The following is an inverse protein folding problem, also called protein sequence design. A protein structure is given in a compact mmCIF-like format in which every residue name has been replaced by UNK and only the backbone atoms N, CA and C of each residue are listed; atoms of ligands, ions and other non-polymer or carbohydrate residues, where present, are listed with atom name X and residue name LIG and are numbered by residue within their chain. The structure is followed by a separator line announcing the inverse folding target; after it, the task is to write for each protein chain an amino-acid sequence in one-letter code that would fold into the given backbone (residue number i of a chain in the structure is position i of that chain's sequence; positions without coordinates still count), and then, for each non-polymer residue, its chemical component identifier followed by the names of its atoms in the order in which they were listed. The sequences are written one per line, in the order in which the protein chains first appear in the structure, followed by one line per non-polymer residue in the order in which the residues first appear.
data_IF_688099062471
#
_entry.id   IF_688099062471
#
_cell.length_a   1.000
_cell.length_b   1.000
_cell.length_c   1.000
_cell.angle_alpha   90.00
_cell.angle_beta   90.00
_cell.angle_gamma   90.00
#
_symmetry.space_group_name_H-M   'P 1'
#
loop_
_entity.id
_entity.type
_entity.pdbx_description
1 polymer ?
#
# COMPACT_ATOMS: atom_id res chain seq x y z
N UNK A 1 -10.31 -82.29 -26.78
CA UNK A 1 -10.19 -81.40 -28.04
C UNK A 1 -10.91 -80.14 -27.86
N UNK A 2 -9.77 -79.11 -27.05
CA UNK A 2 -10.10 -77.71 -26.67
C UNK A 2 -11.30 -77.20 -25.91
N UNK A 3 -10.96 -76.68 -25.07
CA UNK A 3 -10.81 -75.38 -24.74
C UNK A 3 -10.77 -74.91 -23.41
N UNK A 4 -9.38 -75.04 -23.08
CA UNK A 4 -9.34 -74.78 -21.87
C UNK A 4 -7.64 -73.96 -21.66
N UNK A 5 -6.75 -73.43 -22.23
CA UNK A 5 -5.86 -72.75 -22.44
C UNK A 5 -6.10 -71.52 -22.96
N UNK A 6 -6.10 -70.11 -23.17
CA UNK A 6 -6.44 -68.96 -23.18
C UNK A 6 -7.04 -67.94 -22.43
N UNK A 7 -6.16 -68.43 -20.85
CA UNK A 7 -6.49 -66.86 -19.68
C UNK A 7 -4.93 -67.12 -19.09
N UNK A 8 -3.87 -67.04 -19.98
CA UNK A 8 -2.39 -66.75 -19.15
C UNK A 8 -1.82 -65.80 -20.62
N UNK A 9 -2.23 -64.61 -20.97
CA UNK A 9 -1.09 -64.25 -21.76
C UNK A 9 -1.49 -62.52 -22.25
N UNK A 10 -2.51 -62.09 -21.43
CA UNK A 10 -2.88 -60.66 -21.41
C UNK A 10 -3.03 -59.93 -19.98
N UNK A 11 -2.30 -60.34 -19.08
CA UNK A 11 -1.92 -59.10 -18.15
C UNK A 11 -0.11 -58.71 -17.96
N UNK A 12 -0.11 -57.81 -19.42
CA UNK A 12 1.05 -57.40 -19.62
C UNK A 12 0.88 -56.08 -18.35
N UNK A 13 1.94 -56.48 -17.13
CA UNK A 13 1.90 -55.43 -16.36
C UNK A 13 2.25 -54.11 -17.23
N UNK A 14 0.86 -52.73 -16.85
CA UNK A 14 0.85 -51.42 -17.10
C UNK A 14 1.41 -51.21 -15.97
N UNK A 15 3.02 -51.68 -15.60
CA UNK A 15 3.50 -50.74 -14.24
C UNK A 15 3.53 -49.15 -15.31
N UNK A 16 2.33 -48.74 -15.03
CA UNK A 16 2.43 -47.01 -15.22
C UNK A 16 3.60 -46.96 -13.80
N UNK A 17 4.83 -46.92 -13.92
CA UNK A 17 5.91 -46.21 -13.39
C UNK A 17 5.51 -45.08 -13.62
N UNK A 18 5.16 -43.97 -12.98
CA UNK A 18 4.94 -42.65 -12.69
C UNK A 18 6.59 -42.53 -12.81
N UNK A 19 7.27 -42.20 -13.70
CA UNK A 19 9.07 -41.67 -13.96
C UNK A 19 8.97 -40.86 -12.70
N UNK A 20 9.28 -40.73 -11.74
CA UNK A 20 9.62 -40.10 -10.45
C UNK A 20 10.56 -38.76 -11.34
N UNK A 21 9.78 -37.82 -11.36
CA UNK A 21 9.84 -36.56 -12.21
C UNK A 21 11.14 -35.38 -11.71
N UNK A 22 11.94 -35.06 -11.67
CA UNK A 22 12.92 -33.68 -11.18
C UNK A 22 11.89 -33.10 -9.96
N UNK A 23 12.52 -32.97 -9.19
CA UNK A 23 11.91 -32.29 -7.50
C UNK A 23 12.88 -30.72 -7.58
N UNK A 24 11.77 -30.05 -7.66
CA UNK A 24 12.98 -28.48 -7.47
C UNK A 24 12.54 -27.60 -6.34
N UNK A 25 13.88 -27.47 -5.43
CA UNK A 25 14.16 -27.42 -4.08
C UNK A 25 14.84 -25.62 -4.08
N UNK A 26 14.22 -24.72 -3.51
CA UNK A 26 13.03 -24.48 -3.18
C UNK A 26 12.70 -24.56 -4.42
N UNK A 27 11.05 -24.89 -4.59
CA UNK A 27 10.17 -24.81 -5.27
C UNK A 27 9.53 -23.51 -5.92
N UNK A 28 9.37 -22.43 -4.65
CA UNK A 28 9.13 -21.19 -4.91
C UNK A 28 10.25 -20.27 -4.46
N UNK A 29 10.47 -19.59 -5.12
CA UNK A 29 11.37 -17.98 -4.86
C UNK A 29 10.45 -16.78 -4.79
N UNK A 30 10.63 -16.03 -3.99
CA UNK A 30 10.33 -14.61 -3.65
C UNK A 30 11.58 -13.44 -3.94
N UNK A 31 11.80 -13.13 -4.99
CA UNK A 31 13.20 -12.15 -4.82
C UNK A 31 13.04 -10.79 -5.61
N UNK A 32 13.65 -9.76 -4.78
CA UNK A 32 13.92 -8.75 -5.12
C UNK A 32 14.36 -8.01 -6.36
N UNK A 33 14.18 -7.29 -7.03
CA UNK A 33 14.68 -6.91 -8.59
C UNK A 33 16.12 -6.74 -8.08
N UNK A 34 17.19 -6.87 -9.00
CA UNK A 34 19.05 -7.09 -8.34
C UNK A 34 19.48 -7.83 -7.53
N UNK A 35 18.55 -8.75 -6.58
CA UNK A 35 19.53 -9.61 -5.57
C UNK A 35 19.79 -11.02 -6.48
N UNK A 36 20.74 -11.90 -5.72
CA UNK A 36 20.89 -12.87 -6.29
C UNK A 36 19.52 -14.68 -6.10
N UNK A 37 19.75 -14.93 -6.61
CA UNK A 37 18.85 -16.29 -6.43
C UNK A 37 19.45 -17.39 -7.10
N UNK A 38 18.99 -18.71 -6.45
CA UNK A 38 19.39 -20.11 -6.81
C UNK A 38 18.17 -20.72 -6.34
N UNK A 39 18.13 -22.33 -6.93
CA UNK A 39 17.45 -23.22 -6.59
C UNK A 39 17.99 -24.57 -7.24
N UNK A 40 17.84 -25.52 -6.31
CA UNK A 40 17.91 -26.92 -6.86
C UNK A 40 17.18 -27.90 -7.92
N UNK A 41 17.55 -28.23 -8.73
CA UNK A 41 16.79 -29.27 -9.42
C UNK A 41 17.63 -30.86 -8.96
N UNK A 42 16.69 -31.46 -8.64
CA UNK A 42 17.19 -33.12 -8.05
C UNK A 42 16.41 -33.99 -8.21
N UNK A 43 17.38 -35.60 -8.63
CA UNK A 43 16.66 -36.54 -9.06
C UNK A 43 17.12 -37.51 -8.07
N UNK A 44 16.00 -38.49 -8.17
CA UNK A 44 16.34 -40.00 -6.89
C UNK A 44 17.30 -40.98 -7.63
N UNK A 45 17.19 -40.65 -9.14
CA UNK A 45 18.19 -41.78 -9.39
C UNK A 45 19.53 -40.01 -10.23
N UNK A 46 20.46 -40.77 -10.73
CA UNK A 46 21.46 -39.73 -11.43
C UNK A 46 20.91 -40.21 -12.87
N UNK A 47 20.89 -38.26 -13.38
CA UNK A 47 20.52 -38.51 -14.62
C UNK A 47 20.39 -37.48 -15.74
N UNK A 48 21.13 -37.04 -16.64
CA UNK A 48 21.17 -35.92 -17.39
C UNK A 48 20.18 -35.09 -17.03
N UNK A 49 20.67 -33.98 -16.99
CA UNK A 49 19.77 -32.59 -16.70
C UNK A 49 19.96 -31.07 -16.65
N UNK A 50 19.36 -30.38 -17.27
CA UNK A 50 19.49 -28.42 -17.57
C UNK A 50 18.55 -27.84 -17.28
N UNK A 51 18.86 -26.63 -16.63
CA UNK A 51 17.86 -25.36 -16.66
C UNK A 51 17.75 -24.77 -17.99
N UNK A 52 16.76 -24.37 -18.86
CA UNK A 52 16.32 -23.36 -19.28
C UNK A 52 15.76 -21.99 -18.61
N UNK A 53 16.53 -21.29 -18.94
CA UNK A 53 16.22 -19.97 -18.58
C UNK A 53 17.18 -19.00 -18.82
N UNK A 54 16.22 -17.39 -19.09
CA UNK A 54 17.03 -16.35 -19.59
C UNK A 54 18.02 -15.99 -18.96
N UNK A 55 17.86 -16.35 -17.64
CA UNK A 55 19.14 -15.73 -16.71
C UNK A 55 19.81 -17.15 -15.70
N UNK A 56 21.04 -17.13 -15.79
CA UNK A 56 21.71 -18.45 -15.48
C UNK A 56 21.04 -19.48 -15.94
N UNK A 57 20.66 -19.64 -17.13
CA UNK A 57 20.62 -20.85 -17.88
C UNK A 57 21.90 -22.15 -18.14
N UNK A 58 21.60 -23.57 -17.61
CA UNK A 58 23.01 -24.11 -17.48
C UNK A 58 22.24 -25.49 -18.88
N UNK A 59 23.11 -25.81 -19.75
CA UNK A 59 23.02 -26.51 -20.48
C UNK A 59 22.71 -28.32 -19.98
N UNK A 60 22.52 -29.48 -20.66
CA UNK A 60 22.53 -30.32 -20.36
C UNK A 60 24.22 -30.84 -19.82
N UNK A 61 24.09 -31.54 -18.92
CA UNK A 61 25.32 -32.10 -18.18
C UNK A 61 25.97 -33.79 -18.91
N UNK A 62 27.17 -33.46 -19.07
CA UNK A 62 28.08 -34.03 -19.90
C UNK A 62 28.62 -35.54 -19.22
N UNK A 63 27.39 -35.50 -17.70
CA UNK A 63 27.48 -36.74 -17.04
C UNK A 63 25.63 -37.41 -15.64
N UNK A 64 25.41 -38.19 -16.21
CA UNK A 64 24.53 -38.44 -14.94
C UNK A 64 24.61 -37.46 -13.58
N UNK A 65 23.92 -36.76 -13.31
CA UNK A 65 24.01 -36.12 -11.75
C UNK A 65 22.55 -36.02 -11.17
N UNK A 66 23.07 -35.97 -10.07
CA UNK A 66 21.25 -36.71 -8.91
C UNK A 66 21.00 -34.95 -8.80
N UNK A 67 21.74 -33.54 -8.72
CA UNK A 67 21.63 -32.48 -8.15
C UNK A 67 21.89 -31.51 -9.42
N UNK A 68 21.60 -30.44 -10.41
CA UNK A 68 22.27 -29.44 -10.52
C UNK A 68 21.31 -28.28 -10.12
N UNK A 69 22.17 -27.26 -9.64
CA UNK A 69 22.05 -25.86 -9.18
C UNK A 69 21.62 -24.88 -10.30
N UNK A 70 20.66 -24.18 -10.16
CA UNK A 70 20.70 -23.13 -11.27
C UNK A 70 20.88 -21.69 -9.99
N UNK A 71 21.46 -20.78 -10.70
CA UNK A 71 21.81 -19.59 -10.08
C UNK A 71 21.92 -18.16 -10.86
N UNK A 72 21.60 -17.21 -10.63
CA UNK A 72 21.88 -16.08 -10.79
C UNK A 72 22.25 -14.91 -9.62
N UNK A 73 23.36 -13.93 -10.36
CA UNK A 73 23.82 -13.34 -9.00
C UNK A 73 23.29 -12.04 -9.16
N UNK A 74 22.49 -11.57 -9.94
CA UNK A 74 21.41 -10.56 -9.90
C UNK A 74 20.12 -10.54 -10.60
N UNK A 75 18.89 -10.91 -10.25
CA UNK A 75 17.30 -11.09 -11.16
C UNK A 75 17.35 -9.89 -11.87
N UNK A 76 17.80 -9.36 -12.91
CA UNK A 76 16.87 -8.70 -13.62
C UNK A 76 15.74 -8.44 -14.88
N UNK A 77 15.30 -10.05 -14.99
CA UNK A 77 14.46 -10.73 -15.83
C UNK A 77 13.18 -10.24 -15.09
N UNK A 78 12.19 -9.68 -15.32
CA UNK A 78 10.72 -9.85 -14.62
C UNK A 78 9.48 -11.24 -15.30
N UNK A 79 10.14 -11.36 -16.21
CA UNK A 79 9.22 -12.79 -16.72
C UNK A 79 10.27 -14.15 -16.80
N UNK A 80 11.01 -14.15 -15.42
CA UNK A 80 11.52 -15.10 -15.56
C UNK A 80 10.77 -16.52 -15.22
N UNK A 81 11.12 -17.65 -16.07
CA UNK A 81 10.34 -18.95 -15.54
C UNK A 81 11.60 -19.92 -15.74
N UNK A 82 12.39 -20.21 -14.70
CA UNK A 82 13.60 -21.43 -15.27
C UNK A 82 12.76 -22.60 -15.23
N UNK A 83 13.40 -23.57 -15.99
CA UNK A 83 12.82 -24.93 -16.32
C UNK A 83 13.99 -25.78 -16.11
N UNK A 84 13.44 -26.52 -15.22
CA UNK A 84 14.59 -28.20 -14.81
C UNK A 84 14.02 -29.02 -16.12
N UNK A 85 14.70 -29.45 -16.61
CA UNK A 85 14.57 -30.65 -17.73
C UNK A 85 15.34 -31.67 -18.01
N UNK A 86 15.22 -32.97 -17.80
CA UNK A 86 15.91 -34.15 -18.20
C UNK A 86 16.50 -34.39 -19.98
N UNK A 87 17.77 -35.19 -20.21
CA UNK A 87 17.63 -35.55 -21.41
C UNK A 87 16.28 -35.94 -22.46
N UNK A 88 16.46 -35.00 -23.42
CA UNK A 88 14.89 -35.86 -24.47
C UNK A 88 14.31 -34.82 -23.97
N UNK A 89 13.63 -34.11 -22.97
CA UNK A 89 12.71 -33.52 -22.56
C UNK A 89 11.72 -34.10 -21.91
N UNK A 90 12.13 -35.96 -21.30
CA UNK A 90 11.05 -36.57 -20.91
C UNK A 90 10.21 -36.48 -19.67
N UNK A 91 11.24 -35.34 -18.69
CA UNK A 91 10.82 -34.69 -17.85
C UNK A 91 11.03 -33.55 -17.55
N UNK A 92 10.04 -32.70 -16.93
CA UNK A 92 10.59 -30.65 -17.14
C UNK A 92 9.50 -30.30 -15.45
N UNK A 93 10.60 -29.70 -15.42
CA UNK A 93 9.44 -28.98 -14.18
C UNK A 93 10.12 -27.33 -14.13
N UNK A 94 9.14 -26.49 -13.94
CA UNK A 94 9.41 -25.16 -13.76
C UNK A 94 9.14 -24.42 -12.24
N UNK A 95 10.59 -23.69 -12.14
CA UNK A 95 10.44 -22.98 -10.87
C UNK A 95 9.71 -21.96 -10.96
N UNK A 96 8.58 -21.47 -9.80
CA UNK A 96 7.55 -20.69 -9.48
C UNK A 96 8.55 -19.54 -9.24
N UNK A 97 9.14 -18.35 -9.71
CA UNK A 97 9.85 -17.21 -9.35
C UNK A 97 8.92 -16.14 -9.04
N UNK A 98 8.57 -15.15 -8.24
CA UNK A 98 8.54 -14.08 -8.20
C UNK A 98 9.44 -12.80 -7.89
N UNK A 99 9.63 -12.03 -8.87
CA UNK A 99 10.12 -10.62 -9.02
C UNK A 99 9.57 -9.89 -8.24
N UNK A 100 9.99 -8.86 -7.13
CA UNK A 100 9.27 -7.87 -6.61
C UNK A 100 10.56 -6.72 -6.99
N UNK A 101 9.89 -5.46 -6.35
CA UNK A 101 10.05 -4.32 -6.12
C UNK A 101 9.32 -3.57 -5.18
N UNK A 102 10.00 -2.75 -4.52
CA UNK A 102 9.13 -2.20 -3.26
C UNK A 102 8.76 -0.60 -4.19
N UNK A 103 7.58 0.25 -3.78
CA UNK A 103 6.89 1.60 -4.77
C UNK A 103 8.80 2.49 -4.68
N UNK A 104 9.03 3.15 -5.44
CA UNK A 104 9.86 4.06 -5.53
C UNK A 104 9.39 5.12 -4.54
N UNK A 105 7.90 6.05 -4.48
CA UNK A 105 7.27 6.85 -3.87
C UNK A 105 5.91 6.24 -3.74
N UNK A 106 5.52 6.41 -2.52
CA UNK A 106 3.98 6.70 -2.05
C UNK A 106 3.44 8.24 -1.68
N UNK A 107 2.74 8.61 -2.40
CA UNK A 107 2.24 9.80 -1.95
C UNK A 107 0.77 10.08 -1.72
N UNK A 108 0.60 11.07 -1.07
CA UNK A 108 -1.24 11.57 -0.90
C UNK A 108 -1.46 12.79 -1.25
N UNK A 109 -2.44 12.99 -1.98
CA UNK A 109 -3.26 14.39 -2.08
C UNK A 109 -4.55 14.77 -2.14
N UNK A 110 -5.04 15.27 -2.22
CA UNK A 110 -6.40 15.86 -3.11
C UNK A 110 -6.95 15.91 -4.28
N UNK A 111 -7.56 15.15 -4.84
CA UNK A 111 -7.69 15.09 -6.48
C UNK A 111 -8.22 16.60 -6.79
N UNK A 112 -9.09 17.27 -5.91
CA UNK A 112 -9.90 18.58 -6.20
C UNK A 112 -9.63 19.52 -4.63
N UNK A 113 -8.84 20.40 -4.99
CA UNK A 113 -8.30 21.50 -3.56
C UNK A 113 -9.85 21.49 -3.14
N UNK A 114 -9.67 21.64 -1.63
CA UNK A 114 -10.82 22.06 -1.05
C UNK A 114 -9.92 23.02 -0.04
N UNK A 115 -9.65 24.52 -0.29
CA UNK A 115 -9.79 25.39 1.07
C UNK A 115 -11.04 26.05 0.98
N UNK A 116 -11.78 26.10 1.99
CA UNK A 116 -11.21 25.13 3.18
C UNK A 116 -12.12 24.21 3.48
N UNK A 117 -12.12 22.87 4.20
CA UNK A 117 -12.17 21.84 4.08
C UNK A 117 -13.83 22.16 5.15
N UNK A 118 -15.17 21.20 4.77
CA UNK A 118 -16.35 21.52 5.46
C UNK A 118 -16.84 20.12 6.11
N UNK A 119 -17.28 20.34 7.63
CA UNK A 119 -18.40 18.92 7.57
C UNK A 119 -19.12 18.96 6.64
N UNK A 120 -19.26 17.52 6.75
CA UNK A 120 -20.25 17.05 5.70
C UNK A 120 -20.20 16.81 4.12
N UNK A 121 -18.74 17.81 3.77
CA UNK A 121 -18.55 17.76 2.44
C UNK A 121 -18.16 16.62 1.49
N UNK A 122 -18.00 15.92 0.51
CA UNK A 122 -17.26 15.04 0.24
C UNK A 122 -15.54 15.54 -0.80
N UNK A 123 -14.92 14.62 0.18
CA UNK A 123 -13.41 15.14 -0.52
C UNK A 123 -12.91 13.75 -1.32
N UNK A 124 -12.40 13.86 -2.61
CA UNK A 124 -11.66 12.78 -3.00
C UNK A 124 -9.79 12.84 -2.88
N UNK A 125 -9.68 11.69 -2.06
CA UNK A 125 -8.12 11.61 -1.93
C UNK A 125 -7.94 10.58 -2.78
N UNK A 126 -6.55 10.99 -3.11
CA UNK A 126 -5.82 10.28 -3.92
C UNK A 126 -4.16 9.74 -3.34
N UNK A 127 -3.92 8.52 -3.03
CA UNK A 127 -2.88 7.54 -3.15
C UNK A 127 -2.48 7.57 -4.54
N UNK A 128 -1.39 7.87 -4.57
CA UNK A 128 -0.41 7.55 -5.96
C UNK A 128 0.65 6.88 -5.14
N UNK A 129 1.13 5.09 -5.84
CA UNK A 129 2.26 4.50 -6.03
C UNK A 129 2.68 3.93 -7.12
N UNK A 130 4.08 4.26 -7.10
CA UNK A 130 5.13 4.53 -8.13
C UNK A 130 6.01 3.51 -8.33
N UNK A 131 6.12 2.88 -9.59
CA UNK A 131 6.97 1.60 -9.88
C UNK A 131 6.87 0.48 -9.34
N UNK A 132 6.09 -0.05 -8.67
CA UNK A 132 5.73 -0.96 -7.69
C UNK A 132 5.50 -1.83 -8.68
N UNK A 133 6.05 -3.45 -8.04
CA UNK A 133 5.80 -4.66 -9.30
C UNK A 133 6.15 -5.88 -7.82
N UNK A 134 4.92 -7.00 -8.49
CA UNK A 134 3.93 -6.85 -8.95
C UNK A 134 3.13 -6.43 -8.15
N UNK A 135 1.96 -5.45 -9.41
CA UNK A 135 1.17 -4.52 -8.56
C UNK A 135 -0.26 -4.99 -8.10
N UNK A 136 -0.41 -6.27 -8.71
CA UNK A 136 -1.22 -7.45 -8.27
C UNK A 136 -1.48 -7.97 -6.95
N UNK A 137 -0.50 -7.61 -6.23
CA UNK A 137 0.16 -8.62 -4.99
C UNK A 137 -0.08 -6.96 -4.13
N UNK A 138 -0.46 -6.04 -4.45
CA UNK A 138 -0.54 -4.46 -3.70
C UNK A 138 -1.84 -4.44 -2.94
N UNK A 139 -1.88 -3.71 -1.79
CA UNK A 139 -3.22 -3.72 -1.08
C UNK A 139 -2.73 -2.12 -0.56
N UNK A 140 -3.31 -1.43 -0.63
CA UNK A 140 -3.47 0.11 -0.33
C UNK A 140 -4.35 0.57 0.55
N UNK A 141 -4.08 0.99 1.73
CA UNK A 141 -4.93 1.43 3.32
C UNK A 141 -4.75 2.77 3.09
N UNK A 142 -6.10 3.29 3.31
CA UNK A 142 -6.13 5.01 4.02
C UNK A 142 -6.32 4.82 5.22
N UNK A 143 -5.57 5.69 6.24
CA UNK A 143 -5.68 5.69 7.36
C UNK A 143 -5.80 7.62 8.10
N UNK A 144 -7.03 7.51 8.97
CA UNK A 144 -6.99 8.87 9.64
C UNK A 144 -6.80 8.55 10.89
N UNK A 145 -5.51 9.77 11.58
CA UNK A 145 -4.88 9.88 12.56
C UNK A 145 -5.48 11.22 13.39
N UNK A 146 -6.16 11.19 14.64
CA UNK A 146 -6.89 12.18 15.03
C UNK A 146 -6.10 12.72 15.65
N UNK A 147 -6.51 14.22 16.39
CA UNK A 147 -5.43 15.05 17.06
C UNK A 147 -5.30 14.11 18.40
N UNK A 148 -5.36 13.33 18.64
CA UNK A 148 -4.98 12.54 19.86
C UNK A 148 -3.98 11.46 19.64
N UNK A 149 -3.88 11.05 18.59
CA UNK A 149 -2.70 10.29 17.80
C UNK A 149 -3.65 8.98 17.40
N UNK A 150 -4.95 8.75 18.06
CA UNK A 150 -5.56 7.72 17.15
C UNK A 150 -5.57 6.80 16.10
N UNK A 151 -5.11 6.08 15.86
CA UNK A 151 -4.82 5.71 14.16
C UNK A 151 -6.17 4.55 13.67
N UNK A 152 -7.15 4.80 12.67
CA UNK A 152 -8.46 4.49 12.34
C UNK A 152 -8.32 3.83 10.69
N UNK A 153 -8.11 2.90 10.49
CA UNK A 153 -8.48 2.62 9.16
C UNK A 153 -10.16 3.01 8.58
N UNK A 154 -9.59 3.07 7.52
CA UNK A 154 -10.74 4.15 6.32
C UNK A 154 -10.85 2.79 5.25
N UNK A 155 -10.19 2.63 4.82
CA UNK A 155 -10.40 1.85 3.29
C UNK A 155 -9.18 0.72 3.18
N UNK A 156 -9.67 -0.16 2.80
CA UNK A 156 -8.65 -1.00 2.11
C UNK A 156 -8.90 -1.30 0.66
N UNK A 157 -7.88 -0.79 -0.54
CA UNK A 157 -8.04 -0.79 -1.55
C UNK A 157 -7.06 -1.95 -1.92
N UNK A 158 -7.50 -2.76 -3.39
CA UNK A 158 -6.59 -3.87 -4.55
C UNK A 158 -7.12 -3.73 -5.30
N UNK A 159 -6.53 -3.84 -6.37
CA UNK A 159 -6.66 -3.70 -8.00
C UNK A 159 -6.29 -5.19 -8.71
N UNK A 160 -7.44 -6.10 -8.64
CA UNK A 160 -6.95 -7.19 -9.31
C UNK A 160 -6.13 -6.74 -10.78
N UNK A 161 -4.95 -7.24 -10.71
CA UNK A 161 -4.45 -7.21 -12.26
C UNK A 161 -3.25 -8.05 -12.15
N UNK A 162 -4.21 -9.36 -12.39
CA UNK A 162 -2.96 -10.39 -12.77
C UNK A 162 -2.22 -10.47 -13.98
N UNK A 163 -1.59 -11.09 -13.87
CA UNK A 163 -0.26 -11.25 -14.65
C UNK A 163 0.74 -10.07 -15.06
N UNK A 164 0.65 -8.97 -14.47
CA UNK A 164 1.46 -7.72 -14.86
C UNK A 164 3.22 -8.06 -13.77
N UNK A 165 4.04 -8.48 -14.28
CA UNK A 165 5.01 -8.83 -13.26
C UNK A 165 5.85 -7.53 -13.39
N UNK A 166 6.04 -6.77 -14.49
CA UNK A 166 6.69 -5.38 -14.65
C UNK A 166 6.41 -4.18 -13.41
N UNK A 167 7.01 -3.56 -13.22
CA UNK A 167 6.76 -2.05 -12.62
C UNK A 167 5.73 -1.24 -12.86
N UNK A 168 4.77 -1.18 -12.23
CA UNK A 168 3.81 -0.35 -12.70
C UNK A 168 3.32 1.01 -11.61
N UNK A 169 2.53 1.69 -11.84
CA UNK A 169 1.90 2.90 -11.43
C UNK A 169 0.39 2.31 -10.87
N UNK A 170 0.15 2.89 -9.77
CA UNK A 170 -0.79 2.64 -9.07
C UNK A 170 -1.62 3.92 -8.57
N UNK A 171 -2.88 4.33 -8.70
CA UNK A 171 -3.55 5.32 -8.17
C UNK A 171 -5.15 5.43 -7.94
N UNK A 172 -5.11 5.21 -6.35
CA UNK A 172 -6.43 4.78 -5.37
C UNK A 172 -6.83 6.04 -5.31
N UNK A 173 -7.99 5.80 -5.32
CA UNK A 173 -8.73 7.14 -4.69
C UNK A 173 -9.88 6.53 -3.63
N UNK A 174 -10.29 7.47 -2.36
CA UNK A 174 -10.89 7.57 -1.47
C UNK A 174 -11.71 8.66 -1.07
N UNK A 175 -13.18 8.43 -1.05
CA UNK A 175 -14.54 9.48 -0.77
C UNK A 175 -14.11 9.64 0.92
N UNK A 176 -13.99 10.93 1.24
CA UNK A 176 -14.07 11.56 2.42
C UNK A 176 -14.73 12.46 2.67
N UNK A 177 -15.46 12.18 3.91
CA UNK A 177 -16.61 12.86 4.24
C UNK A 177 -16.34 13.36 5.91
N UNK A 178 -15.37 14.54 6.59
CA UNK A 178 -15.27 15.36 7.31
C UNK A 178 -16.24 14.87 8.95
N UNK A 179 -16.09 14.48 9.84
CA UNK A 179 -16.84 15.08 10.80
C UNK A 179 -16.06 15.89 11.48
N UNK A 180 -16.41 16.85 12.39
CA UNK A 180 -15.88 17.69 13.55
C UNK A 180 -15.14 17.07 14.07
N UNK A 181 -14.97 16.11 14.89
CA UNK A 181 -14.04 15.19 15.60
C UNK A 181 -12.39 15.18 14.82
N UNK A 182 -12.87 15.41 13.06
CA UNK A 182 -11.61 15.24 12.23
C UNK A 182 -10.69 16.18 12.40
N UNK A 183 -11.55 17.41 12.75
CA UNK A 183 -10.03 18.68 12.97
C UNK A 183 -9.01 18.73 13.39
N UNK A 184 -7.87 19.19 12.91
CA UNK A 184 -6.53 18.74 13.36
C UNK A 184 -6.20 17.24 13.38
N UNK A 185 -7.16 16.56 12.23
CA UNK A 185 -6.38 15.54 12.16
C UNK A 185 -5.52 15.54 11.36
N UNK A 186 -4.68 14.10 10.80
CA UNK A 186 -4.25 13.97 9.64
C UNK A 186 -4.57 12.10 8.92
N UNK A 187 -4.38 12.55 7.33
CA UNK A 187 -4.81 11.72 6.18
C UNK A 187 -3.41 10.95 6.16
N UNK A 188 -3.52 9.65 5.71
CA UNK A 188 -2.12 9.13 4.97
C UNK A 188 -2.84 7.89 4.32
N UNK A 189 -1.91 7.40 3.15
CA UNK A 189 -2.02 5.98 3.00
C UNK A 189 -0.43 5.38 3.29
N UNK A 190 -1.00 3.87 3.23
CA UNK A 190 -0.24 2.63 3.23
C UNK A 190 -0.63 1.80 1.81
N UNK A 191 1.32 1.47 1.35
CA UNK A 191 1.38 0.28 0.39
C UNK A 191 1.94 -0.62 0.93
N UNK A 192 1.28 -1.53 1.39
CA UNK A 192 1.68 -3.10 1.72
C UNK A 192 2.02 -4.00 0.71
N UNK A 193 2.95 -4.60 0.68
CA UNK A 193 2.85 -5.95 -1.08
C UNK A 193 2.89 -6.93 -0.33
N UNK A 194 1.82 -7.77 -0.29
CA UNK A 194 2.34 -9.14 0.13
C UNK A 194 2.35 -10.02 -0.78
N UNK A 195 3.34 -10.68 -0.69
CA UNK A 195 4.06 -11.30 -1.40
C UNK A 195 3.75 -13.02 -1.39
N UNK A 196 2.95 -13.29 0.25
CA UNK A 196 3.08 -14.72 0.81
C UNK A 196 3.92 -14.83 1.57
N UNK A 197 3.46 -16.20 1.85
CA UNK A 197 4.71 -16.95 3.39
C UNK A 197 5.92 -16.90 2.17
N UNK A 198 6.09 -16.80 1.29
CA UNK A 198 7.85 -17.31 1.25
C UNK A 198 8.68 -15.62 1.06
N UNK A 199 7.81 -15.02 0.59
CA UNK A 199 8.13 -13.62 0.90
C UNK A 199 8.82 -13.20 2.39
N UNK A 200 9.39 -12.08 1.82
CA UNK A 200 9.78 -11.33 3.65
C UNK A 200 8.63 -10.90 4.33
N UNK A 201 8.76 -11.22 5.81
CA UNK A 201 7.97 -11.24 6.78
C UNK A 201 8.24 -10.35 7.64
N UNK A 202 8.20 -9.46 8.19
CA UNK A 202 6.56 -9.14 7.63
C UNK A 202 6.57 -8.50 5.89
N UNK A 203 5.45 -8.53 5.53
CA UNK A 203 5.24 -7.84 4.25
C UNK A 203 5.44 -6.47 4.34
N UNK A 204 6.22 -6.17 3.20
CA UNK A 204 6.54 -4.94 3.54
C UNK A 204 6.15 -3.51 3.42
N UNK A 205 5.66 -2.64 3.85
CA UNK A 205 5.21 -1.35 3.75
C UNK A 205 5.96 0.23 3.59
N UNK A 206 5.13 0.69 3.13
CA UNK A 206 5.46 2.32 2.59
C UNK A 206 4.52 2.72 3.06
N UNK A 207 4.48 4.25 3.50
CA UNK A 207 3.65 5.18 4.10
C UNK A 207 4.04 6.22 3.22
N UNK A 208 2.93 7.09 2.88
CA UNK A 208 2.69 8.43 2.01
C UNK A 208 2.87 9.62 3.07
N UNK A 209 3.15 10.56 2.26
CA UNK A 209 3.01 11.80 3.49
C UNK A 209 1.30 12.27 4.40
N UNK A 210 1.53 12.88 5.25
CA UNK A 210 0.54 13.74 5.89
C UNK A 210 -0.04 14.61 5.40
N UNK A 211 -2.00 14.40 5.21
CA UNK A 211 -2.78 15.53 5.04
C UNK A 211 -2.77 16.13 5.92
N UNK A 212 -2.61 17.70 6.38
CA UNK A 212 -3.51 17.58 7.94
C UNK A 212 -5.02 18.40 7.70
N UNK A 213 -6.08 17.84 8.34
CA UNK A 213 -7.50 18.39 8.29
C UNK A 213 -7.41 19.39 9.00
N UNK A 214 -8.19 20.08 8.65
CA UNK A 214 -9.02 21.37 9.26
C UNK A 214 -10.24 21.98 8.90
N UNK A 215 -11.51 21.42 9.90
CA UNK A 215 -12.69 21.51 9.16
C UNK A 215 -13.61 22.58 9.99
N UNK A 216 -13.66 23.01 9.03
CA UNK A 216 -15.02 24.27 9.46
C UNK A 216 -16.20 23.47 9.53
N UNK A 217 -16.75 23.62 10.66
CA UNK A 217 -18.35 23.18 11.40
C UNK A 217 -18.81 23.89 11.72
N UNK A 218 -20.42 24.05 12.20
CA UNK A 218 -21.49 24.78 12.36
C UNK A 218 -21.04 24.63 14.11
N UNK A 219 -21.02 25.60 14.59
CA UNK A 219 -21.23 25.86 16.24
C UNK A 219 -22.24 24.97 16.52
N UNK A 220 -22.10 23.61 17.84
CA UNK A 220 -23.11 23.09 18.47
C UNK A 220 -23.48 24.04 19.87
N UNK A 221 -24.50 24.68 19.69
CA UNK A 221 -25.17 25.22 20.63
C UNK A 221 -25.90 24.13 21.70
N UNK A 222 -25.24 23.61 22.80
CA UNK A 222 -25.69 23.12 23.98
C UNK A 222 -26.53 23.95 25.01
N UNK A 223 -28.44 23.05 24.44
CA UNK A 223 -29.59 23.95 25.54
C UNK A 223 -29.78 23.28 26.72
N UNK A 224 -29.22 24.48 27.31
CA UNK A 224 -29.21 24.07 29.05
C UNK A 224 -30.89 24.43 28.86
N UNK A 225 -31.51 23.41 29.80
CA UNK A 225 -33.12 23.56 30.19
C UNK A 225 -33.53 24.81 30.36
N UNK A 226 -33.19 26.05 30.57
CA UNK A 226 -33.06 27.20 30.79
C UNK A 226 -33.47 27.86 29.36
N UNK A 227 -33.26 27.73 28.16
CA UNK A 227 -33.44 28.64 27.18
C UNK A 227 -34.64 27.87 26.16
N UNK A 228 -35.74 27.35 26.61
CA UNK A 228 -36.62 27.57 25.89
C UNK A 228 -38.37 27.75 26.41
N UNK A 229 -38.27 26.71 27.50
CA UNK A 229 -39.62 27.60 28.01
C UNK A 229 -39.84 27.17 29.25
N UNK A 230 -39.77 28.19 30.12
CA UNK A 230 -39.88 28.16 31.58
C UNK A 230 -41.43 28.76 31.91
N UNK A 231 -42.43 28.46 32.78
CA UNK A 231 -43.08 29.19 32.98
C UNK A 231 -42.96 29.98 34.66
N UNK A 232 -42.91 31.45 34.29
CA UNK A 232 -42.45 32.10 35.37
C UNK A 232 -43.29 33.27 36.29
N UNK A 233 -43.04 33.17 37.31
CA UNK A 233 -44.35 34.09 38.12
C UNK A 233 -43.82 35.23 38.13
N UNK A 234 -44.49 35.83 38.80
CA UNK A 234 -44.19 37.71 38.50
C UNK A 234 -43.23 37.48 40.43
N UNK A 235 -42.06 38.12 39.73
CA UNK A 235 -41.29 38.58 41.41
C UNK A 235 -39.90 37.42 40.89
N UNK A 236 -39.89 36.71 40.35
CA UNK A 236 -38.83 35.29 40.01
C UNK A 236 -37.54 36.32 39.06
N UNK A 237 -36.53 36.18 39.12
CA UNK A 237 -35.29 36.35 38.86
C UNK A 237 -34.81 35.28 37.77
N UNK A 238 -35.24 35.86 36.09
CA UNK A 238 -34.69 34.85 35.23
C UNK A 238 -33.12 34.74 35.10
N UNK A 239 -32.17 33.36 34.93
CA UNK A 239 -31.01 33.91 34.19
C UNK A 239 -30.57 32.64 33.76
N UNK A 240 -30.69 33.08 31.97
CA UNK A 240 -30.21 32.05 31.21
C UNK A 240 -29.02 31.92 30.82
N UNK A 241 -28.57 30.88 30.82
CA UNK A 241 -27.32 30.71 31.03
C UNK A 241 -26.79 29.87 29.25
N UNK A 242 -26.97 30.08 28.37
CA UNK A 242 -26.62 29.58 26.86
C UNK A 242 -25.08 29.65 26.65
N UNK A 243 -24.74 27.86 26.45
CA UNK A 243 -23.05 27.88 26.23
C UNK A 243 -23.14 27.32 24.67
N UNK A 244 -22.27 27.74 23.70
CA UNK A 244 -21.55 27.11 22.53
C UNK A 244 -20.00 26.74 22.63
N UNK A 245 -19.98 25.59 21.37
CA UNK A 245 -18.54 25.27 21.73
C UNK A 245 -18.27 25.91 20.20
N UNK A 246 -17.24 26.68 20.19
CA UNK A 246 -17.09 27.57 18.97
C UNK A 246 -15.70 26.90 19.27
N UNK A 247 -15.12 26.70 17.29
CA UNK A 247 -13.60 26.95 16.93
C UNK A 247 -13.08 28.46 16.83
N UNK A 248 -12.98 29.00 17.70
CA UNK A 248 -11.92 30.47 17.91
C UNK A 248 -10.73 30.33 16.92
N UNK A 249 -10.28 29.33 16.25
CA UNK A 249 -8.92 29.44 16.14
C UNK A 249 -9.02 30.37 14.80
N UNK A 250 -9.74 30.45 13.88
CA UNK A 250 -9.55 30.89 12.46
C UNK A 250 -10.23 32.86 12.79
N UNK A 251 -10.89 32.61 13.57
CA UNK A 251 -11.11 34.28 14.13
C UNK A 251 -9.85 34.89 14.69
N UNK A 252 -9.67 33.62 16.02
CA UNK A 252 -8.17 34.87 16.57
C UNK A 252 -7.31 34.71 15.32
N UNK A 253 -6.70 33.65 14.20
CA UNK A 253 -5.46 34.30 13.44
C UNK A 253 -5.99 35.48 12.66
N UNK A 254 -7.51 35.75 11.99
CA UNK A 254 -7.62 36.68 11.63
C UNK A 254 -7.75 38.37 12.21
N UNK A 255 -7.76 38.29 13.51
CA UNK A 255 -7.66 39.58 14.34
C UNK A 255 -5.99 39.41 14.99
N UNK A 256 -5.65 38.55 15.06
CA UNK A 256 -3.83 38.39 15.28
C UNK A 256 -3.18 39.27 14.05
N UNK A 257 -3.81 38.93 12.52
CA UNK A 257 -2.70 38.97 11.28
C UNK A 257 -3.61 40.67 11.34
N UNK A 258 -4.42 41.36 11.66
CA UNK A 258 -5.11 42.56 11.62
C UNK A 258 -4.00 43.29 12.43
N UNK A 259 -3.99 43.29 13.51
CA UNK A 259 -3.46 43.87 14.94
C UNK A 259 -1.76 43.78 14.32
N UNK A 260 -1.23 42.96 13.74
CA UNK A 260 0.00 42.72 13.30
C UNK A 260 0.08 44.25 12.13
N UNK A 261 -0.91 43.76 11.50
CA UNK A 261 -0.55 45.02 10.28
C UNK A 261 -0.87 46.11 10.49
N UNK A 262 -1.79 46.43 11.59
CA UNK A 262 -1.86 47.78 12.20
C UNK A 262 -1.00 48.03 12.82
N UNK A 263 0.12 47.41 13.37
CA UNK A 263 1.48 47.67 14.36
C UNK A 263 2.16 47.96 13.31
N UNK A 264 2.56 47.50 12.19
CA UNK A 264 3.73 47.66 11.28
C UNK A 264 3.20 49.00 10.62
N UNK A 265 2.02 49.27 9.91
CA UNK A 265 1.23 50.15 9.66
C UNK A 265 2.02 51.71 10.50
N UNK A 266 1.71 51.26 11.84
CA UNK A 266 1.79 52.71 12.81
C UNK A 266 3.10 53.16 12.81
N UNK A 267 4.07 51.81 13.00
CA UNK A 267 5.69 52.15 13.11
C UNK A 267 6.55 52.71 11.77
N UNK A 268 5.82 52.13 10.62
CA UNK A 268 6.39 52.66 9.54
C UNK A 268 5.84 54.16 9.34
N UNK A 269 4.41 54.56 9.73
CA UNK A 269 3.86 56.11 9.97
C UNK A 269 4.61 56.96 10.87
N UNK A 270 5.36 56.49 11.98
CA UNK A 270 6.60 57.04 12.87
C UNK A 270 7.33 57.19 12.51
N UNK A 271 8.11 56.29 11.55
CA UNK A 271 9.22 56.13 11.73
C UNK A 271 9.60 57.42 10.13
N UNK A 272 8.95 57.24 9.41
CA UNK A 272 8.37 58.26 8.12
C UNK A 272 8.19 59.52 8.78
N UNK A 273 7.52 60.13 9.70
CA UNK A 273 7.26 61.49 10.74
C UNK A 273 8.78 61.68 10.91
N UNK A 274 9.10 60.81 11.80
CA UNK A 274 10.68 61.28 12.45
C UNK A 274 11.42 62.12 11.82
N UNK A 275 11.61 60.52 10.49
CA UNK A 275 12.84 61.24 9.42
C UNK A 275 12.39 62.65 8.75
N UNK A 276 10.99 63.01 8.57
CA UNK A 276 11.24 64.14 7.72
C UNK A 276 11.41 65.53 8.84
N UNK A 277 11.21 65.51 10.78
CA UNK A 277 11.47 66.02 11.56
C UNK A 277 13.38 66.45 11.32
N UNK A 278 13.83 65.56 11.09
CA UNK A 278 15.68 65.60 11.00
C UNK A 278 15.39 66.40 9.65
N UNK A 279 14.56 66.70 9.00
CA UNK A 279 15.26 67.13 7.05
C UNK A 279 14.89 68.72 6.96
N UNK A 280 14.57 69.78 8.41
CA UNK A 280 14.22 70.86 8.49
C UNK A 280 15.16 71.49 9.53
#
# INVERSE_FOLDING_TARGET
MEIVTLVSLLSLYCDFTDAECLVISPARLVVKYGDPASSNCSSDTPVEMGWEAIQGGVGLTDKEVKILRWRVDSVTEWYSTPTCYTEGGQCQKQLDITVYKLPDSVSISYRKYPDPMVEGHQYLLQCLVQNIAPIGRLRVTFYKVSATGEQTELDTQQKSKDNIKTPENGTYTLDFTPGRDDDGAQLLCSAMLDLGPEGPQPPPVMVSNRLNTNVHYKPQITRSPGCFSMSITEGDTLSLACSANVDYLPIIAGLASVVILLAISCFIYSSYYKHRRISY
#
